data_IF_686164059697
#
_entry.id   IF_686164059697
#
_cell.length_a   1.000
_cell.length_b   1.000
_cell.length_c   1.000
_cell.angle_alpha   90.00
_cell.angle_beta   90.00
_cell.angle_gamma   90.00
#
_symmetry.space_group_name_H-M   'P 1'
#
loop_
_entity.id
_entity.type
_entity.pdbx_description
1 polymer ?
#
# COMPACT_ATOMS: atom_id res chain seq x y z
N UNK A 1 9.32 -1.87 -19.46
CA UNK A 1 9.61 -0.83 -18.00
C UNK A 1 7.73 -2.08 -17.38
N UNK A 2 8.10 -2.29 -15.98
CA UNK A 2 7.66 -3.00 -14.69
C UNK A 2 6.85 -1.65 -14.37
N UNK A 3 5.80 -1.69 -14.54
CA UNK A 3 4.94 -0.45 -13.68
C UNK A 3 4.28 -0.97 -12.19
N UNK A 4 4.39 -2.34 -12.07
CA UNK A 4 3.75 -3.04 -11.17
C UNK A 4 3.63 -2.46 -9.71
N UNK A 5 5.50 -2.20 -9.10
CA UNK A 5 5.61 -1.57 -7.72
C UNK A 5 5.39 0.06 -8.29
N UNK A 6 5.14 0.59 -9.48
CA UNK A 6 4.56 2.01 -9.21
C UNK A 6 3.10 2.12 -9.48
N UNK A 7 2.10 1.14 -9.65
CA UNK A 7 0.75 0.83 -9.88
C UNK A 7 0.32 0.68 -8.08
N UNK A 8 1.33 -0.48 -7.56
CA UNK A 8 1.06 -1.03 -6.00
C UNK A 8 1.23 0.32 -4.95
N UNK A 9 2.00 1.34 -5.51
CA UNK A 9 2.51 2.69 -5.36
C UNK A 9 1.27 3.69 -5.09
N UNK A 10 0.31 3.72 -6.08
CA UNK A 10 -0.54 4.42 -6.65
C UNK A 10 -1.67 4.05 -6.02
N UNK A 11 -1.97 2.59 -5.74
CA UNK A 11 -3.18 2.38 -5.25
C UNK A 11 -3.14 2.31 -3.50
N UNK A 12 -2.29 2.32 -2.99
CA UNK A 12 -1.65 2.65 -1.73
C UNK A 12 -1.93 4.05 -1.71
N UNK A 13 -1.96 4.64 -2.23
CA UNK A 13 -1.32 6.23 -1.79
C UNK A 13 -3.16 7.14 -2.22
N UNK A 14 -3.79 5.64 -3.26
CA UNK A 14 -4.76 6.39 -2.85
C UNK A 14 -5.89 5.78 -2.05
N UNK A 15 -5.68 4.61 -1.82
CA UNK A 15 -6.95 4.01 -0.13
C UNK A 15 -6.31 5.03 0.97
N UNK A 16 -4.86 5.51 1.19
CA UNK A 16 -4.22 6.51 2.41
C UNK A 16 -4.98 7.64 2.14
N UNK A 17 -5.63 8.43 1.02
CA UNK A 17 -6.07 9.30 0.56
C UNK A 17 -7.48 9.07 1.15
N UNK A 18 -8.69 8.27 0.57
CA UNK A 18 -10.47 8.04 1.23
C UNK A 18 -9.76 7.64 2.89
N UNK A 19 -8.80 7.44 3.40
CA UNK A 19 -8.44 7.22 4.63
C UNK A 19 -8.30 8.77 4.99
N UNK A 20 -8.42 9.64 4.65
CA UNK A 20 -7.76 11.17 4.81
C UNK A 20 -6.57 10.85 5.96
N UNK A 21 -5.67 10.13 5.62
CA UNK A 21 -4.37 9.66 6.11
C UNK A 21 -3.52 10.92 6.07
N UNK A 22 -2.75 11.40 6.87
CA UNK A 22 -1.36 12.57 6.40
C UNK A 22 -1.15 12.80 8.03
N UNK A 23 0.20 11.90 8.09
CA UNK A 23 0.98 12.12 9.29
C UNK A 23 1.57 13.35 9.66
N UNK A 24 1.56 14.36 8.74
CA UNK A 24 2.08 15.51 9.12
C UNK A 24 3.65 15.62 8.47
N UNK A 25 3.77 14.87 7.67
CA UNK A 25 5.10 14.95 6.67
C UNK A 25 4.36 14.07 4.96
N UNK A 26 4.30 14.74 4.19
CA UNK A 26 4.29 14.05 3.02
C UNK A 26 4.89 13.22 2.54
N UNK A 27 6.29 13.72 2.81
CA UNK A 27 7.90 13.18 2.53
C UNK A 27 7.88 11.58 2.95
N UNK A 28 7.85 11.96 4.40
CA UNK A 28 7.82 9.93 4.87
C UNK A 28 6.41 9.69 4.36
N UNK A 29 5.25 10.01 4.28
CA UNK A 29 4.54 9.10 3.84
C UNK A 29 4.33 8.41 2.52
N UNK A 30 5.01 8.91 1.95
CA UNK A 30 5.56 8.65 0.40
C UNK A 30 6.71 7.94 0.55
N UNK A 31 7.41 7.82 1.54
CA UNK A 31 8.78 7.04 1.92
C UNK A 31 7.98 5.51 2.36
N UNK A 32 6.90 5.53 2.95
CA UNK A 32 6.21 4.67 3.88
C UNK A 32 5.50 3.88 3.09
N UNK A 33 4.62 4.43 1.83
CA UNK A 33 4.10 3.79 0.84
C UNK A 33 5.10 2.93 -0.44
N UNK A 34 6.13 3.87 -0.54
CA UNK A 34 7.53 2.88 -1.61
C UNK A 34 7.82 1.64 -1.01
N UNK A 35 7.88 2.07 0.69
CA UNK A 35 8.40 0.32 1.40
C UNK A 35 7.35 -0.57 1.89
N UNK A 36 6.25 -0.03 1.74
CA UNK A 36 4.54 -1.00 1.90
C UNK A 36 3.98 -1.44 0.29
N UNK A 37 5.04 -0.99 -0.81
CA UNK A 37 4.70 -1.41 -2.65
C UNK A 37 5.86 -2.22 -2.56
N UNK A 38 6.82 -2.13 -1.65
CA UNK A 38 7.93 -3.06 -2.01
C UNK A 38 7.37 -4.70 -1.57
N UNK A 39 7.05 -4.02 -0.12
CA UNK A 39 6.80 -5.60 0.81
C UNK A 39 5.76 -6.55 0.01
N UNK A 40 4.80 -5.71 -0.35
CA UNK A 40 2.99 -6.38 -1.03
C UNK A 40 4.24 -6.96 -2.04
N UNK A 41 4.64 -6.48 -2.86
CA UNK A 41 4.98 -7.25 -4.21
C UNK A 41 6.26 -8.16 -4.21
N UNK A 42 7.16 -8.21 -2.93
CA UNK A 42 7.70 -9.63 -2.63
C UNK A 42 6.87 -10.77 -2.25
N UNK A 43 5.68 -10.25 -1.46
CA UNK A 43 5.06 -10.94 -0.93
C UNK A 43 4.05 -11.66 -1.30
N UNK A 44 3.59 -10.75 -2.75
CA UNK A 44 2.88 -11.65 -3.80
C UNK A 44 3.30 -12.29 -4.72
N UNK A 45 4.76 -12.44 -5.08
CA UNK A 45 5.71 -12.75 -6.20
C UNK A 45 5.02 -13.85 -7.44
N UNK A 46 4.47 -14.75 -6.44
CA UNK A 46 3.68 -15.54 -7.18
C UNK A 46 2.27 -15.85 -6.79
N UNK A 47 1.47 -15.06 -6.55
CA UNK A 47 0.57 -14.92 -6.32
C UNK A 47 -0.52 -14.71 -7.46
N UNK A 48 -1.52 -15.82 -7.80
CA UNK A 48 -2.44 -16.27 -8.70
C UNK A 48 -3.43 -15.03 -9.14
N UNK A 49 -3.62 -13.81 -9.26
CA UNK A 49 -4.21 -12.70 -9.23
C UNK A 49 -5.60 -13.15 -9.91
N UNK A 50 -5.82 -14.10 -10.90
CA UNK A 50 -6.65 -14.74 -11.48
C UNK A 50 -7.84 -15.00 -10.34
N UNK A 51 -7.21 -15.66 -9.54
CA UNK A 51 -8.11 -16.33 -8.20
C UNK A 51 -8.10 -15.25 -6.92
N UNK A 52 -7.54 -14.54 -6.89
CA UNK A 52 -7.53 -13.64 -5.59
C UNK A 52 -7.63 -12.03 -6.19
N UNK A 53 -8.64 -11.68 -5.18
CA UNK A 53 -8.75 -10.33 -5.71
C UNK A 53 -7.93 -9.30 -4.94
N UNK A 54 -7.23 -8.91 -6.37
CA UNK A 54 -6.09 -7.97 -6.19
C UNK A 54 -6.76 -6.66 -5.47
N UNK A 55 -7.71 -6.33 -5.60
CA UNK A 55 -8.53 -4.66 -5.71
C UNK A 55 -8.45 -5.00 -4.11
N UNK A 56 -9.19 -5.98 -3.70
CA UNK A 56 -9.94 -5.85 -2.15
C UNK A 56 -8.15 -6.75 -1.13
N UNK A 57 -7.48 -7.27 -1.94
CA UNK A 57 -6.14 -7.60 -1.11
C UNK A 57 -5.27 -6.10 -1.01
N UNK A 58 -4.94 -5.17 -1.76
CA UNK A 58 -4.39 -4.13 -1.62
C UNK A 58 -4.96 -3.12 -0.67
N UNK A 59 -6.48 -3.15 -0.53
CA UNK A 59 -7.36 -2.41 -0.27
C UNK A 59 -6.89 -2.74 1.20
N UNK A 60 -7.32 -3.67 1.68
CA UNK A 60 -6.80 -4.67 3.25
C UNK A 60 -5.61 -4.35 4.03
N UNK A 61 -4.46 -4.38 3.11
CA UNK A 61 -3.25 -4.77 3.31
C UNK A 61 -2.96 -3.05 3.57
N UNK A 62 -3.33 -2.25 2.43
CA UNK A 62 -3.13 -0.46 2.73
C UNK A 62 -3.93 -0.60 4.31
N UNK A 63 -5.16 -0.36 4.62
CA UNK A 63 -5.72 -0.33 5.90
C UNK A 63 -5.32 -0.64 7.06
N UNK A 64 -4.23 -2.08 7.45
CA UNK A 64 -3.99 -2.74 8.11
C UNK A 64 -2.75 -1.69 8.23
N UNK A 65 -1.64 -1.54 7.39
CA UNK A 65 -0.35 -0.60 7.70
C UNK A 65 -1.02 1.00 7.89
N UNK A 66 -1.76 1.45 7.57
CA UNK A 66 -2.75 2.33 8.32
C UNK A 66 -3.13 1.99 9.84
N UNK A 67 -3.70 1.28 10.02
CA UNK A 67 -4.14 1.00 11.60
C UNK A 67 -2.78 0.90 12.19
N UNK A 68 -1.08 -0.07 11.85
CA UNK A 68 -0.46 0.00 12.68
C UNK A 68 0.46 1.35 13.46
N UNK A 69 0.61 2.19 11.95
CA UNK A 69 0.84 3.31 12.19
C UNK A 69 0.50 4.08 13.09
N UNK A 70 -0.68 4.50 13.23
CA UNK A 70 -2.08 5.02 13.92
C UNK A 70 -1.81 4.98 15.48
N UNK A 71 -1.18 3.44 15.49
CA UNK A 71 -1.13 2.71 16.84
C UNK A 71 0.03 3.00 17.41
N UNK A 72 1.66 3.59 16.66
CA UNK A 72 2.36 4.45 17.25
C UNK A 72 2.48 5.76 18.11
N UNK A 73 1.40 6.48 17.66
CA UNK A 73 0.98 7.25 18.56
C UNK A 73 0.02 7.56 19.84
#
# INVERSE_FOLDING_TARGET
>A
MNYKLLETVADIAYYAGQKSYYSGNSRQDMMDFIWWAKEFEEFHENTDWDTIDYMLTIEEYTEKKLYLKLSEF
#
